data_IF_246449144413
#
_entry.id   IF_246449144413
#
_cell.length_a   1.000
_cell.length_b   1.000
_cell.length_c   1.000
_cell.angle_alpha   90.00
_cell.angle_beta   90.00
_cell.angle_gamma   90.00
#
_symmetry.space_group_name_H-M   'P 1'
#
loop_
_entity.id
_entity.type
_entity.pdbx_description
1 polymer ?
#
# COMPACT_ATOMS: atom_id res chain seq x y z
N UNK A 1 15.40 -3.10 13.28
CA UNK A 1 15.62 -1.77 12.37
C UNK A 1 14.74 -0.86 12.16
N UNK A 2 13.56 -1.03 11.52
CA UNK A 2 12.26 -0.24 11.27
C UNK A 2 10.78 -0.68 12.29
N UNK A 3 11.77 0.06 13.50
CA UNK A 3 10.66 0.28 14.53
C UNK A 3 9.81 1.37 14.56
N UNK A 4 9.05 1.33 15.61
CA UNK A 4 8.25 2.64 16.14
C UNK A 4 8.93 4.01 16.45
N UNK A 5 10.23 3.80 16.90
CA UNK A 5 10.95 4.79 17.23
C UNK A 5 11.66 5.27 16.16
N UNK A 6 12.00 4.85 15.10
CA UNK A 6 12.42 4.89 13.71
C UNK A 6 11.59 5.64 12.82
N UNK A 7 10.59 5.16 13.17
CA UNK A 7 9.48 6.54 12.01
C UNK A 7 9.18 7.61 13.38
N UNK A 8 9.15 7.91 14.35
CA UNK A 8 9.06 9.13 15.49
C UNK A 8 10.37 9.70 15.43
N UNK A 9 11.53 9.23 15.03
CA UNK A 9 12.70 9.98 15.10
C UNK A 9 12.54 10.53 13.62
N UNK A 10 12.20 9.99 12.82
CA UNK A 10 11.89 10.49 10.82
C UNK A 10 11.09 11.47 10.90
N UNK A 11 9.91 11.23 11.09
CA UNK A 11 8.76 12.62 11.37
C UNK A 11 9.40 13.74 11.86
N UNK A 12 9.96 13.64 13.01
CA UNK A 12 10.55 15.04 13.74
C UNK A 12 11.51 15.59 13.14
N UNK A 13 12.32 15.03 12.10
CA UNK A 13 13.66 15.10 11.23
C UNK A 13 12.80 15.39 10.17
N UNK A 14 11.65 15.12 9.14
CA UNK A 14 10.79 15.92 8.43
C UNK A 14 10.11 17.04 9.01
N UNK A 15 9.64 17.10 10.28
CA UNK A 15 9.29 18.36 10.36
C UNK A 15 10.16 19.52 10.59
N UNK A 16 11.28 19.43 11.28
CA UNK A 16 12.27 20.28 11.23
C UNK A 16 12.80 20.61 9.89
N UNK A 17 12.78 20.02 8.95
CA UNK A 17 13.42 20.35 7.63
C UNK A 17 12.12 21.25 6.74
N UNK A 18 10.98 21.54 7.48
CA UNK A 18 9.91 22.51 7.60
C UNK A 18 8.84 21.54 6.08
N UNK A 19 9.02 20.14 6.16
CA UNK A 19 7.59 20.00 5.64
C UNK A 19 6.10 20.44 6.45
N UNK A 20 5.05 20.69 5.45
CA UNK A 20 4.09 21.03 5.58
C UNK A 20 2.86 20.10 5.77
N UNK A 21 3.36 18.44 5.35
CA UNK A 21 2.57 17.35 5.69
C UNK A 21 3.26 16.22 5.91
N UNK A 22 3.08 15.24 6.59
CA UNK A 22 3.58 13.81 7.12
C UNK A 22 3.15 13.00 6.30
N UNK A 23 3.52 12.66 4.77
CA UNK A 23 2.71 11.33 4.47
C UNK A 23 4.13 10.20 4.95
N UNK A 24 2.92 8.74 5.17
CA UNK A 24 3.42 7.36 5.38
C UNK A 24 2.94 6.33 4.18
N UNK A 25 3.56 6.62 3.62
CA UNK A 25 3.87 5.42 2.23
C UNK A 25 3.97 4.50 2.65
N UNK A 26 2.90 3.53 2.52
CA UNK A 26 3.13 2.02 2.31
C UNK A 26 2.65 1.35 1.26
N UNK A 27 3.97 1.39 0.27
CA UNK A 27 3.56 0.83 -1.01
C UNK A 27 3.88 -0.82 -1.14
N UNK A 28 3.69 -1.27 0.19
CA UNK A 28 3.25 -2.62 -0.34
C UNK A 28 2.27 -3.41 0.31
N UNK A 29 1.52 -2.21 0.86
CA UNK A 29 0.38 -2.35 1.88
C UNK A 29 0.87 -3.41 3.31
N UNK A 30 2.26 -3.17 4.17
CA UNK A 30 2.61 -3.77 4.56
C UNK A 30 2.01 -3.91 6.23
N UNK A 31 1.62 -2.51 6.50
CA UNK A 31 0.86 -1.70 7.35
C UNK A 31 -0.29 -2.35 8.10
N UNK A 32 0.05 -2.86 8.86
CA UNK A 32 -1.34 -3.90 9.28
C UNK A 32 -2.29 -3.43 10.35
N UNK A 33 -3.34 -3.28 10.26
CA UNK A 33 -4.17 -2.59 11.43
C UNK A 33 -3.99 -1.99 12.10
N UNK A 34 -3.40 -3.25 13.75
CA UNK A 34 -3.46 -2.66 14.94
C UNK A 34 -2.05 -1.64 14.62
N UNK A 35 -0.73 -2.10 13.79
CA UNK A 35 0.59 -1.15 13.66
C UNK A 35 -0.33 0.39 13.29
N UNK A 36 -1.46 0.22 12.95
CA UNK A 36 -1.50 1.54 11.87
C UNK A 36 -2.11 2.31 13.02
N UNK A 37 -3.08 2.00 14.10
CA UNK A 37 -3.68 2.24 15.29
C UNK A 37 -2.53 2.85 16.06
N UNK A 38 -1.16 2.13 16.29
CA UNK A 38 -0.35 2.61 17.18
C UNK A 38 0.85 3.76 16.16
N UNK A 39 0.57 3.57 15.09
CA UNK A 39 1.99 4.22 14.22
C UNK A 39 1.39 5.38 14.05
N UNK A 40 -0.06 5.61 13.91
CA UNK A 40 -0.64 6.78 13.99
C UNK A 40 -0.72 7.90 15.17
N UNK A 41 -1.06 7.31 15.98
CA UNK A 41 -1.39 7.89 17.24
C UNK A 41 -0.05 8.36 17.85
N UNK A 42 0.89 7.54 17.60
CA UNK A 42 2.44 8.11 18.33
C UNK A 42 2.86 9.11 17.56
N UNK A 43 2.46 9.32 16.07
CA UNK A 43 3.19 10.24 15.57
C UNK A 43 2.31 11.54 15.55
N UNK A 44 1.04 11.72 15.89
CA UNK A 44 0.22 12.51 15.63
C UNK A 44 0.71 13.32 17.60
N UNK A 45 1.28 12.28 18.12
CA UNK A 45 2.02 12.70 19.57
C UNK A 45 3.44 13.44 19.30
N UNK A 46 3.43 12.86 18.30
CA UNK A 46 5.43 13.20 18.19
C UNK A 46 5.63 14.34 17.05
N UNK A 47 4.69 14.84 16.55
CA UNK A 47 4.76 16.06 15.63
C UNK A 47 3.42 17.06 15.42
N UNK A 48 3.23 18.39 15.07
CA UNK A 48 2.38 19.10 14.82
C UNK A 48 1.66 18.97 13.25
N UNK A 49 2.81 18.31 12.41
CA UNK A 49 2.02 18.38 11.34
C UNK A 49 0.56 17.34 10.72
N UNK A 50 0.07 17.54 9.87
CA UNK A 50 -0.86 16.50 9.55
C UNK A 50 -0.31 15.92 8.88
N UNK A 51 -1.38 14.53 9.14
CA UNK A 51 -0.41 13.06 8.71
C UNK A 51 -1.32 12.59 7.23
N UNK A 52 -0.80 12.11 6.66
CA UNK A 52 -1.18 11.37 5.15
C UNK A 52 -0.88 10.28 4.84
N UNK A 53 -1.91 9.11 5.46
CA UNK A 53 -1.50 7.96 4.88
C UNK A 53 -1.53 7.20 3.39
N UNK A 54 -0.97 6.42 2.45
CA UNK A 54 -1.08 6.07 2.00
C UNK A 54 -0.86 4.51 1.78
N UNK A 55 -1.93 3.28 1.43
CA UNK A 55 -1.45 2.44 1.47
C UNK A 55 -2.07 1.02 -0.04
N UNK A 56 -1.39 0.46 -0.16
CA UNK A 56 -2.25 -0.58 -1.08
C UNK A 56 -3.23 -1.86 -0.60
N UNK A 57 -4.06 -2.27 -0.67
CA UNK A 57 -4.79 -3.53 -0.69
C UNK A 57 -4.32 -4.73 -0.74
N UNK A 58 -3.17 -5.02 -0.96
CA UNK A 58 -2.93 -6.18 -1.79
C UNK A 58 -3.57 -7.26 -1.13
N UNK A 59 -2.76 -7.36 0.34
CA UNK A 59 -3.84 -8.32 1.30
C UNK A 59 -5.03 -8.50 2.24
N UNK A 60 -5.43 -7.39 0.93
CA UNK A 60 -7.17 -7.45 1.52
C UNK A 60 -7.32 -6.73 2.75
N UNK A 61 -6.52 -5.89 3.39
CA UNK A 61 -6.84 -5.45 4.67
C UNK A 61 -6.89 -3.86 4.68
N UNK A 62 -6.46 -3.52 3.21
CA UNK A 62 -6.04 -1.74 3.29
C UNK A 62 -7.04 -1.49 3.82
N UNK A 63 -8.35 -1.39 3.96
CA UNK A 63 -9.72 -0.87 4.35
C UNK A 63 -9.69 -0.92 5.99
N UNK A 64 -9.16 -1.96 6.72
CA UNK A 64 -9.29 -2.26 7.76
C UNK A 64 -8.21 -1.15 8.40
N UNK A 65 -7.06 -1.55 7.79
CA UNK A 65 -6.05 -0.32 8.12
C UNK A 65 -6.20 0.76 7.71
N UNK A 66 -6.89 1.27 7.13
CA UNK A 66 -7.77 2.79 7.10
C UNK A 66 -8.55 3.13 8.52
N UNK A 67 -9.42 2.00 8.34
CA UNK A 67 -10.73 2.40 10.03
C UNK A 67 -9.42 2.72 11.17
N UNK A 68 -8.32 1.79 11.10
CA UNK A 68 -7.94 1.70 12.34
C UNK A 68 -6.64 3.10 12.53
N UNK A 69 -6.49 3.54 11.29
CA UNK A 69 -5.97 4.89 11.21
C UNK A 69 -6.66 5.81 11.29
N UNK A 70 -8.11 6.26 11.07
CA UNK A 70 -8.98 7.17 11.38
C UNK A 70 -9.29 6.96 12.76
N UNK A 71 -9.53 6.19 13.50
CA UNK A 71 -9.42 5.96 15.07
C UNK A 71 -8.59 6.41 15.69
N UNK A 72 -7.02 6.13 15.36
CA UNK A 72 -5.88 6.82 15.97
C UNK A 72 -6.01 8.52 15.26
N UNK A 73 -6.74 9.00 14.55
CA UNK A 73 -6.62 10.46 14.48
C UNK A 73 -5.66 10.78 13.06
N UNK A 74 -5.69 10.08 11.77
CA UNK A 74 -4.93 10.32 10.66
C UNK A 74 -5.74 11.58 9.92
N UNK A 75 -4.99 12.37 9.23
CA UNK A 75 -5.89 13.44 8.71
C UNK A 75 -6.23 13.16 7.34
N UNK A 76 -5.31 12.24 6.18
CA UNK A 76 -5.65 12.33 4.73
C UNK A 76 -5.33 10.72 4.59
N UNK A 77 -6.14 10.15 3.74
CA UNK A 77 -5.78 9.16 3.28
C UNK A 77 -6.09 8.65 1.74
N UNK A 78 -5.37 7.58 0.99
CA UNK A 78 -5.60 7.81 -0.07
C UNK A 78 -6.59 6.78 -0.58
N UNK A 79 -7.57 6.94 -1.82
CA UNK A 79 -8.12 5.99 -2.14
C UNK A 79 -8.22 5.69 -3.70
N UNK A 80 -9.11 5.13 -4.08
CA UNK A 80 -9.49 4.50 -5.32
C UNK A 80 -10.94 4.45 -5.77
N UNK A 81 -11.86 4.59 -6.30
CA UNK A 81 -12.92 4.23 -7.00
C UNK A 81 -12.93 3.12 -7.18
N UNK A 82 -14.21 2.42 -6.80
CA UNK A 82 -14.54 1.05 -6.44
C UNK A 82 -14.35 0.11 -7.66
N UNK A 83 -14.28 0.34 -8.93
CA UNK A 83 -14.33 -0.17 -10.09
C UNK A 83 -12.19 -0.11 -10.53
N UNK A 84 -11.81 0.75 -9.90
CA UNK A 84 -10.42 0.78 -9.98
C UNK A 84 -9.64 0.70 -8.59
N UNK A 85 -10.30 0.03 -7.79
CA UNK A 85 -9.74 -0.27 -6.33
C UNK A 85 -9.07 -1.92 -5.90
N UNK A 86 -8.28 -1.94 -4.85
CA UNK A 86 -8.88 -3.34 -4.22
C UNK A 86 -7.39 -4.12 -4.86
N UNK A 87 -7.18 -4.96 -4.22
CA UNK A 87 -5.70 -5.81 -4.64
C UNK A 87 -4.76 -4.78 -4.61
N UNK A 88 -3.71 -4.73 -5.49
CA UNK A 88 -2.28 -3.96 -5.96
C UNK A 88 -2.92 -2.67 -5.83
N UNK A 89 -4.17 -1.89 -6.04
CA UNK A 89 -4.70 -0.48 -6.07
C UNK A 89 -4.48 -0.30 -4.45
N UNK A 90 -4.96 1.20 -4.73
CA UNK A 90 -6.05 1.47 -3.38
C UNK A 90 -7.08 1.29 -2.56
N UNK A 91 -7.56 0.95 -1.50
CA UNK A 91 -8.73 0.60 -0.93
C UNK A 91 -10.16 1.67 -1.34
N UNK A 92 -11.27 1.05 -1.67
CA UNK A 92 -12.20 1.63 -1.93
C UNK A 92 -12.73 2.86 -0.99
N UNK A 93 -13.22 3.84 -1.83
CA UNK A 93 -13.47 5.24 -1.28
C UNK A 93 -14.54 5.06 -1.20
N UNK A 94 -15.59 4.17 -2.08
CA UNK A 94 -16.88 3.82 -1.85
C UNK A 94 -17.15 3.04 -0.96
N UNK A 95 -16.28 1.96 -0.40
CA UNK A 95 -16.88 1.08 0.31
C UNK A 95 -16.69 1.62 2.02
N UNK A 96 -15.29 2.49 1.75
CA UNK A 96 -14.59 2.80 3.09
C UNK A 96 -15.74 4.03 3.33
N UNK A 97 -16.68 4.83 2.64
CA UNK A 97 -17.64 5.68 3.09
C UNK A 97 -18.61 5.06 3.72
N UNK A 98 -19.08 4.06 3.66
CA UNK A 98 -20.01 3.17 4.08
C UNK A 98 -19.61 2.52 5.39
N UNK A 99 -18.15 2.17 5.14
CA UNK A 99 -17.32 1.36 6.28
C UNK A 99 -17.60 2.10 7.77
N UNK A 100 -17.83 3.68 7.94
CA UNK A 100 -17.88 4.47 8.49
C UNK A 100 -19.09 4.91 9.51
N UNK A 101 -20.17 4.20 8.70
CA UNK A 101 -21.45 4.63 9.42
C UNK A 101 -21.62 4.22 10.67
N UNK A 102 -21.78 4.72 11.61
CA UNK A 102 -21.78 4.47 12.68
C UNK A 102 -20.59 4.79 14.32
N UNK A 103 -19.38 5.08 13.34
CA UNK A 103 -18.07 5.14 13.85
C UNK A 103 -18.06 7.21 14.07
N UNK A 104 -17.24 7.50 15.27
CA UNK A 104 -17.48 9.19 15.07
C UNK A 104 -16.93 9.64 14.23
N UNK A 105 -15.95 9.17 13.19
CA UNK A 105 -15.36 10.15 11.76
C UNK A 105 -16.16 9.70 10.62
N UNK A 106 -16.26 10.61 9.86
CA UNK A 106 -16.85 10.32 8.45
C UNK A 106 -15.89 10.60 7.20
N UNK A 107 -16.43 10.03 6.16
CA UNK A 107 -15.39 9.93 4.97
C UNK A 107 -15.67 11.37 4.22
N UNK A 108 -15.38 12.54 4.16
CA UNK A 108 -16.11 13.60 3.89
C UNK A 108 -15.91 13.53 1.66
N UNK A 109 -17.07 12.82 1.10
CA UNK A 109 -17.18 12.80 -0.40
C UNK A 109 -18.66 13.00 -0.22
N UNK A 110 -18.72 12.41 -1.85
CA UNK A 110 -20.32 12.62 -2.47
C UNK A 110 -20.31 11.32 -2.76
N UNK A 111 -21.22 10.36 -1.91
CA UNK A 111 -20.81 8.97 -2.26
C UNK A 111 -21.81 8.51 -3.76
N UNK A 112 -22.72 9.50 -4.03
CA UNK A 112 -23.88 9.78 -5.20
C UNK A 112 -22.95 9.60 -6.44
N UNK A 113 -22.20 10.87 -6.39
CA UNK A 113 -21.16 10.77 -7.34
C UNK A 113 -19.60 9.93 -7.43
N UNK A 114 -19.50 9.60 -6.11
CA UNK A 114 -18.40 8.86 -6.42
C UNK A 114 -19.01 7.22 -7.08
N UNK A 115 -20.34 6.97 -6.59
CA UNK A 115 -20.92 5.35 -8.11
C UNK A 115 -20.89 5.62 -9.35
N UNK A 116 -21.15 7.19 -9.75
CA UNK A 116 -21.04 7.66 -11.36
C UNK A 116 -20.05 7.52 -11.50
N UNK A 117 -19.08 7.99 -10.94
CA UNK A 117 -17.57 7.80 -11.28
C UNK A 117 -17.24 6.53 -11.24
N UNK A 118 -17.48 5.48 -10.59
CA UNK A 118 -17.20 3.89 -10.42
C UNK A 118 -17.54 3.02 -11.77
N UNK A 119 -19.20 3.38 -12.45
CA UNK A 119 -19.76 3.36 -13.26
C UNK A 119 -19.03 3.59 -14.58
N UNK A 120 -18.68 4.55 -14.69
CA UNK A 120 -17.88 4.97 -15.99
C UNK A 120 -16.53 4.43 -16.25
N UNK A 121 -15.66 4.16 -14.56
CA UNK A 121 -14.25 3.82 -14.85
C UNK A 121 -14.61 2.30 -15.07
N UNK A 122 -15.88 1.36 -14.58
CA UNK A 122 -15.89 -0.24 -14.83
C UNK A 122 -16.09 -0.17 -16.49
N UNK A 123 -16.60 0.88 -17.00
CA UNK A 123 -17.01 0.55 -18.25
C UNK A 123 -15.05 0.72 -19.32
N UNK A 124 -14.61 2.01 -18.84
CA UNK A 124 -13.94 2.28 -19.24
C UNK A 124 -11.95 1.47 -19.22
N UNK A 125 -12.28 0.17 -17.83
CA UNK A 125 -11.50 -0.76 -17.59
C UNK A 125 -11.24 -1.35 -18.60
N UNK A 126 -12.45 -1.95 -19.22
CA UNK A 126 -12.85 -2.85 -20.14
C UNK A 126 -11.94 -2.64 -21.77
N UNK A 127 -11.67 -1.06 -22.13
CA UNK A 127 -10.85 -0.98 -22.47
C UNK A 127 -9.24 -0.88 -23.06
N UNK A 128 -9.05 -1.53 -21.55
CA UNK A 128 -7.36 -2.08 -21.22
C UNK A 128 -7.42 -3.58 -21.21
N UNK A 129 -8.28 -3.95 -21.16
CA UNK A 129 -8.44 -5.55 -21.16
C UNK A 129 -6.69 -6.53 -21.23
N UNK A 130 -6.44 -6.24 -22.46
CA UNK A 130 -4.72 -6.66 -22.43
C UNK A 130 -3.95 -6.37 -21.81
N UNK A 131 -4.39 -5.20 -20.66
CA UNK A 131 -2.98 -4.87 -19.85
C UNK A 131 -3.29 -5.12 -17.86
N UNK A 132 -4.27 -6.14 -18.54
CA UNK A 132 -4.92 -6.37 -16.87
C UNK A 132 -4.23 -7.69 -15.88
N UNK A 133 -3.54 -6.98 -14.68
CA UNK A 133 -3.22 -7.98 -13.88
C UNK A 133 -3.46 -9.23 -13.93
N UNK A 134 -2.86 -10.80 -13.71
CA UNK A 134 -3.07 -12.15 -13.04
C UNK A 134 -3.57 -12.08 -11.72
N UNK A 135 -3.71 -10.99 -11.05
CA UNK A 135 -3.71 -11.15 -9.79
C UNK A 135 -5.25 -11.03 -9.58
N UNK A 136 -6.12 -11.66 -9.04
CA UNK A 136 -7.69 -11.68 -8.80
C UNK A 136 -7.78 -12.28 -7.63
N UNK A 137 -6.69 -12.06 -6.22
CA UNK A 137 -7.17 -12.50 -5.45
C UNK A 137 -6.38 -11.61 -4.33
N UNK A 138 -6.87 -11.25 -3.25
CA UNK A 138 -5.99 -11.03 -1.94
C UNK A 138 -4.41 -11.88 -1.77
N UNK A 139 -3.42 -11.20 -1.38
CA UNK A 139 -1.90 -12.27 -1.42
C UNK A 139 -1.60 -11.55 -0.12
N UNK A 140 -1.52 -12.71 1.06
CA UNK A 140 -0.85 -12.59 2.70
C UNK A 140 0.87 -12.49 2.51
N UNK A 141 0.84 -13.22 1.20
CA UNK A 141 2.82 -13.61 1.26
C UNK A 141 3.33 -12.64 1.16
N UNK A 142 2.92 -11.26 0.68
CA UNK A 142 3.37 -10.05 0.70
C UNK A 142 3.91 -9.43 1.78
N UNK A 143 3.55 -9.96 3.02
CA UNK A 143 3.76 -10.12 4.47
C UNK A 143 5.90 -10.59 4.92
N UNK A 144 5.79 -11.59 3.44
CA UNK A 144 7.33 -12.20 3.53
C UNK A 144 7.83 -11.43 2.65
N UNK A 145 7.65 -11.36 1.61
CA UNK A 145 8.83 -10.86 0.62
C UNK A 145 8.37 -9.21 0.32
N UNK A 146 7.64 -8.42 0.68
CA UNK A 146 7.48 -7.24 0.72
C UNK A 146 8.16 -6.85 -0.76
N UNK A 147 7.46 -7.25 -1.67
CA UNK A 147 7.45 -6.82 -3.06
C UNK A 147 6.06 -5.40 -3.17
N UNK A 148 6.48 -4.09 -3.29
CA UNK A 148 5.40 -3.01 -3.57
C UNK A 148 4.43 -3.34 -4.53
N UNK A 149 3.41 -2.57 -4.84
CA UNK A 149 2.10 -3.52 -5.61
C UNK A 149 2.21 -3.54 -7.10
N UNK A 150 2.90 -2.64 -7.42
CA UNK A 150 3.40 -2.44 -9.42
C UNK A 150 4.39 -3.30 -9.32
N UNK A 151 5.22 -3.65 -8.65
CA UNK A 151 6.33 -4.79 -8.81
C UNK A 151 5.90 -5.92 -9.00
N UNK A 152 4.89 -6.44 -8.38
CA UNK A 152 4.85 -7.90 -8.34
C UNK A 152 4.52 -8.28 -9.47
N UNK A 153 3.45 -7.57 -10.44
CA UNK A 153 3.04 -8.07 -11.23
C UNK A 153 4.08 -7.80 -12.38
N UNK A 154 4.75 -6.89 -12.51
CA UNK A 154 5.84 -6.36 -13.58
C UNK A 154 7.30 -8.01 -13.27
N UNK A 155 7.06 -7.81 -12.08
CA UNK A 155 8.68 -9.24 -11.39
C UNK A 155 8.14 -10.93 -12.18
N UNK A 156 6.61 -10.97 -11.95
CA UNK A 156 6.44 -11.79 -12.22
C UNK A 156 6.44 -11.88 -14.22
N UNK A 157 5.89 -11.15 -14.52
CA UNK A 157 6.00 -11.36 -16.04
C UNK A 157 7.53 -10.81 -16.62
N UNK A 158 8.71 -10.27 -16.20
CA UNK A 158 9.86 -11.13 -16.06
C UNK A 158 10.29 -12.21 -16.08
N UNK A 159 9.71 -12.56 -15.29
CA UNK A 159 9.86 -14.13 -14.65
C UNK A 159 9.93 -14.99 -15.45
N UNK A 160 8.88 -14.77 -15.78
CA UNK A 160 7.95 -15.55 -17.72
C UNK A 160 8.77 -15.10 -18.71
N UNK A 161 9.11 -14.04 -18.88
CA UNK A 161 9.95 -13.98 -20.05
C UNK A 161 11.39 -14.59 -20.01
N UNK A 162 11.56 -14.73 -19.07
CA UNK A 162 13.35 -15.28 -18.72
C UNK A 162 13.33 -16.88 -18.77
N UNK A 163 11.76 -17.77 -19.01
CA UNK A 163 11.32 -18.88 -18.47
C UNK A 163 11.48 -19.43 -17.22
N UNK A 164 11.34 -18.94 -16.18
CA UNK A 164 10.93 -18.72 -15.04
C UNK A 164 9.73 -18.92 -14.34
N UNK A 165 8.57 -18.99 -15.28
CA UNK A 165 6.91 -18.73 -15.04
C UNK A 165 6.71 -20.13 -13.89
N UNK A 166 7.08 -20.90 -13.80
CA UNK A 166 6.64 -21.78 -13.50
C UNK A 166 7.32 -22.34 -11.73
N UNK A 167 8.48 -21.28 -11.66
CA UNK A 167 9.63 -21.17 -10.54
C UNK A 167 9.51 -19.88 -9.99
N UNK A 168 7.97 -19.08 -10.13
CA UNK A 168 8.16 -18.15 -9.43
C UNK A 168 8.40 -17.69 -8.14
N UNK A 169 7.75 -18.69 -7.32
CA UNK A 169 7.85 -19.15 -5.56
C UNK A 169 9.12 -19.55 -5.47
N UNK A 170 10.02 -19.82 -6.21
CA UNK A 170 11.59 -19.70 -6.22
C UNK A 170 11.44 -17.99 -6.00
N UNK A 171 11.27 -17.62 -6.89
CA UNK A 171 11.80 -15.71 -7.18
C UNK A 171 10.96 -15.26 -6.37
N UNK A 172 10.11 -15.43 -5.62
CA UNK A 172 9.92 -14.52 -4.24
C UNK A 172 10.03 -14.73 -2.91
N UNK A 173 10.75 -16.33 -2.59
CA UNK A 173 11.76 -16.82 -1.55
C UNK A 173 13.56 -16.12 -1.86
N UNK A 174 14.23 -16.02 -3.05
CA UNK A 174 14.80 -15.43 -3.42
C UNK A 174 14.82 -13.51 -3.15
N UNK A 175 14.04 -13.34 -3.44
CA UNK A 175 13.80 -11.92 -3.36
C UNK A 175 13.72 -11.52 -1.62
N UNK A 176 13.19 -12.16 -1.28
CA UNK A 176 13.24 -12.25 0.43
C UNK A 176 14.60 -12.26 0.78
N UNK A 177 15.47 -13.46 0.56
CA UNK A 177 16.63 -13.47 0.97
C UNK A 177 17.69 -12.54 0.23
N UNK A 178 17.66 -12.14 -0.83
CA UNK A 178 18.39 -10.66 -1.44
C UNK A 178 18.09 -9.47 -0.36
N UNK A 179 16.87 -9.42 -0.43
CA UNK A 179 16.74 -8.22 0.61
C UNK A 179 17.44 -7.98 2.45
N UNK A 180 17.88 -9.70 2.85
CA UNK A 180 18.55 -9.87 3.91
C UNK A 180 19.90 -9.30 3.35
N UNK A 181 20.22 -10.11 2.44
CA UNK A 181 22.11 -9.98 1.68
C UNK A 181 22.08 -8.79 1.56
N UNK A 182 21.10 -7.65 1.33
CA UNK A 182 21.05 -6.13 1.49
C UNK A 182 21.40 -5.41 2.73
N UNK A 183 20.99 -6.25 3.75
CA UNK A 183 20.77 -5.71 5.23
C UNK A 183 19.52 -5.25 5.62
N UNK A 184 18.69 -5.59 4.92
CA UNK A 184 16.84 -5.49 5.03
C UNK A 184 16.74 -3.68 4.71
N UNK A 185 16.58 -3.97 3.37
CA UNK A 185 16.17 -2.34 2.92
C UNK A 185 14.45 -1.67 3.25
N UNK A 186 14.69 -0.56 2.47
CA UNK A 186 13.51 -0.13 1.95
C UNK A 186 13.45 -0.55 0.51
N UNK A 187 12.44 -1.09 -0.01
CA UNK A 187 12.14 -1.64 -1.28
C UNK A 187 10.95 -0.68 -2.08
N UNK A 188 11.40 0.19 -2.83
CA UNK A 188 10.53 1.49 -3.94
C UNK A 188 11.06 1.73 -4.72
N UNK A 189 10.43 2.04 -6.20
CA UNK A 189 11.35 2.52 -7.21
C UNK A 189 12.84 3.25 -6.44
N UNK A 190 13.57 3.12 -7.17
CA UNK A 190 14.22 2.12 -7.58
C UNK A 190 15.09 0.77 -7.16
N UNK A 191 15.26 1.36 -5.61
CA UNK A 191 15.64 0.22 -5.17
C UNK A 191 14.95 -1.38 -4.80
N UNK A 192 13.19 -1.15 -5.18
CA UNK A 192 13.00 -2.32 -5.60
C UNK A 192 12.88 -3.39 -6.63
N UNK A 193 13.77 -2.92 -7.72
CA UNK A 193 14.22 -3.14 -9.15
C UNK A 193 15.28 -3.96 -8.79
N UNK A 194 16.17 -2.99 -7.94
CA UNK A 194 17.65 -3.68 -7.87
C UNK A 194 17.49 -4.83 -6.98
N UNK A 195 16.13 -5.00 -5.93
CA UNK A 195 16.42 -6.40 -5.59
C UNK A 195 15.88 -7.27 -6.17
N UNK A 196 14.94 -7.05 -7.02
CA UNK A 196 13.98 -7.53 -8.03
C UNK A 196 14.85 -8.28 -9.53
N UNK A 197 15.90 -7.80 -10.05
CA UNK A 197 17.09 -7.91 -10.50
C UNK A 197 18.04 -8.92 -10.32
N UNK A 198 18.32 -8.90 -8.90
CA UNK A 198 19.23 -9.86 -8.10
C UNK A 198 18.63 -11.25 -7.58
N UNK A 199 17.50 -10.89 -7.57
CA UNK A 199 16.46 -12.78 -7.17
C UNK A 199 16.57 -13.20 -8.53
N UNK A 200 16.46 -12.19 -9.96
CA UNK A 200 16.13 -13.48 -11.08
C UNK A 200 17.33 -13.77 -11.54
N UNK A 201 18.96 -13.00 -11.20
CA UNK A 201 20.36 -13.35 -11.48
C UNK A 201 20.37 -14.25 -10.98
#
# INVERSE_FOLDING_TARGET
>A
IYTLEYYVKLAKELEREGFHILAIKDMAGLLKPKAAYELIGELKSAVDLPIHLHTHDTSGNGLLTYKQAIDAGVDIIDTAVASMSGLTSQPSANSLYYALNGFPRHLRTDIEGMESLSHYWSTVRTYYSDFESDIKSPNTEIYQHEMPGGQYSNLSQQAKSLGLGERFDEVKDMYRRVNFLFGDIVKVTPSSEVVGDMALY
#
